data_IF_225775773092
#
_entry.id   IF_225775773092
#
_cell.length_a   1.000
_cell.length_b   1.000
_cell.length_c   1.000
_cell.angle_alpha   90.00
_cell.angle_beta   90.00
_cell.angle_gamma   90.00
#
_symmetry.space_group_name_H-M   'P 1'
#
loop_
_entity.id
_entity.type
_entity.pdbx_description
1 polymer ?
#
# COMPACT_ATOMS: atom_id res chain seq x y z
N UNK A 1 -16.55 15.14 4.02
CA UNK A 1 -15.06 14.75 4.22
C UNK A 1 -14.64 15.11 5.80
N UNK A 2 -15.27 15.95 6.32
CA UNK A 2 -15.49 16.31 7.80
C UNK A 2 -15.92 15.28 8.84
N UNK A 3 -16.52 14.68 8.25
CA UNK A 3 -17.21 13.49 8.52
C UNK A 3 -15.94 12.18 9.00
N UNK A 4 -15.34 12.17 7.80
CA UNK A 4 -13.95 10.71 8.31
C UNK A 4 -13.15 11.23 9.23
N UNK A 5 -12.63 12.55 9.52
CA UNK A 5 -11.94 13.17 10.39
C UNK A 5 -12.39 12.91 11.87
N UNK A 6 -13.93 13.79 11.98
CA UNK A 6 -14.51 13.82 13.37
C UNK A 6 -14.73 12.43 13.53
N UNK A 7 -14.98 11.10 12.38
CA UNK A 7 -15.55 10.13 12.91
C UNK A 7 -14.14 8.86 13.46
N UNK A 8 -12.93 9.45 12.69
CA UNK A 8 -11.79 8.76 13.19
C UNK A 8 -11.07 9.28 14.56
N UNK A 9 -11.37 10.39 14.77
CA UNK A 9 -11.02 10.74 16.35
C UNK A 9 -12.18 10.37 16.88
N UNK A 10 -13.03 9.91 16.94
CA UNK A 10 -14.15 9.46 18.18
C UNK A 10 -13.87 7.88 18.21
N UNK A 11 -13.83 7.30 17.03
CA UNK A 11 -13.04 5.72 17.03
C UNK A 11 -11.78 5.47 17.53
N UNK A 12 -11.21 5.99 17.66
CA UNK A 12 -9.62 6.16 18.84
C UNK A 12 -9.92 6.57 20.24
N UNK A 13 -10.81 7.15 20.35
CA UNK A 13 -11.44 7.35 22.08
C UNK A 13 -12.17 6.36 22.59
N UNK A 14 -12.71 5.37 22.19
CA UNK A 14 -13.68 4.34 22.92
C UNK A 14 -13.54 3.16 22.07
N UNK A 15 -12.97 2.51 23.29
CA UNK A 15 -12.53 1.26 23.02
C UNK A 15 -12.90 -0.33 23.25
N UNK A 16 -14.02 0.20 23.33
CA UNK A 16 -15.42 -0.99 24.13
C UNK A 16 -16.44 -1.27 23.46
N UNK A 17 -16.97 -0.48 22.77
CA UNK A 17 -18.69 -0.56 22.16
C UNK A 17 -18.43 -1.02 20.54
N UNK A 18 -17.17 -0.57 19.78
CA UNK A 18 -16.91 -0.01 18.16
C UNK A 18 -16.04 -1.36 18.14
N UNK A 19 -15.27 -2.18 18.75
CA UNK A 19 -14.47 -2.91 18.45
C UNK A 19 -15.21 -4.17 17.54
N UNK A 20 -15.97 -4.47 18.00
CA UNK A 20 -16.99 -6.00 17.76
C UNK A 20 -18.25 -5.52 16.44
N UNK A 21 -18.49 -4.29 15.94
CA UNK A 21 -19.49 -4.00 15.14
C UNK A 21 -18.54 -3.35 13.77
N UNK A 22 -17.33 -3.16 13.92
CA UNK A 22 -16.83 -2.49 12.62
C UNK A 22 -15.04 -2.90 12.63
N UNK A 23 -14.92 -4.41 12.53
CA UNK A 23 -13.50 -4.89 12.02
C UNK A 23 -13.62 -4.58 10.52
N UNK A 24 -12.43 -3.96 10.23
CA UNK A 24 -12.21 -3.41 8.82
C UNK A 24 -13.32 -1.87 8.14
N UNK A 25 -13.86 -1.23 8.89
CA UNK A 25 -14.91 -0.32 8.70
C UNK A 25 -13.76 0.18 7.42
N UNK A 26 -12.64 0.55 7.87
CA UNK A 26 -11.53 1.70 6.46
C UNK A 26 -11.13 0.89 5.80
N UNK A 27 -11.68 -0.50 5.76
CA UNK A 27 -11.26 -1.43 4.34
C UNK A 27 -12.43 -1.20 3.78
N UNK A 28 -13.69 -1.21 4.19
CA UNK A 28 -14.54 -1.25 3.39
C UNK A 28 -15.14 0.18 2.94
N UNK A 29 -14.98 1.34 3.71
CA UNK A 29 -15.05 2.68 3.42
C UNK A 29 -14.00 3.10 1.99
N UNK A 30 -12.86 2.53 2.15
CA UNK A 30 -11.85 2.37 1.06
C UNK A 30 -12.15 1.52 -0.14
N UNK A 31 -12.81 0.26 0.05
CA UNK A 31 -13.25 -0.27 -0.91
C UNK A 31 -14.95 0.08 -1.69
N UNK A 32 -15.46 1.14 -0.86
CA UNK A 32 -16.43 1.79 -1.42
C UNK A 32 -16.02 2.79 -2.32
N UNK A 33 -15.13 3.56 -2.02
CA UNK A 33 -14.02 4.49 -2.64
C UNK A 33 -13.67 4.29 -3.75
N UNK A 34 -13.32 3.20 -3.96
CA UNK A 34 -12.53 2.64 -5.40
C UNK A 34 -14.09 2.20 -5.88
N UNK A 35 -14.71 1.51 -5.54
CA UNK A 35 -16.05 1.32 -6.85
C UNK A 35 -16.63 2.73 -6.95
N UNK A 36 -16.67 4.23 -6.13
CA UNK A 36 -17.15 5.13 -6.52
C UNK A 36 -16.34 6.20 -6.91
N UNK A 37 -15.27 6.60 -7.24
CA UNK A 37 -14.41 7.55 -7.25
C UNK A 37 -14.01 7.37 -9.20
N UNK A 38 -13.84 6.23 -9.58
CA UNK A 38 -13.61 6.45 -11.18
C UNK A 38 -14.92 6.53 -11.74
N UNK A 39 -15.94 7.50 -11.71
CA UNK A 39 -16.84 8.53 -11.74
C UNK A 39 -16.48 9.79 -11.10
N UNK A 40 -15.78 9.95 -10.57
CA UNK A 40 -15.40 11.35 -10.42
C UNK A 40 -13.78 12.09 -10.29
N UNK A 41 -13.50 12.83 -11.22
CA UNK A 41 -12.56 13.32 -11.90
C UNK A 41 -11.86 14.14 -10.44
N UNK A 42 -10.56 13.51 -10.41
CA UNK A 42 -9.35 13.60 -9.43
C UNK A 42 -10.14 13.12 -8.56
N UNK A 43 -11.41 12.37 -8.33
CA UNK A 43 -11.28 11.49 -6.87
C UNK A 43 -10.61 10.82 -6.14
N UNK A 44 -9.77 10.01 -7.02
CA UNK A 44 -9.27 8.88 -6.35
C UNK A 44 -7.91 9.37 -5.69
N UNK A 45 -7.25 10.16 -6.37
CA UNK A 45 -6.08 10.95 -5.69
C UNK A 45 -6.11 11.51 -4.98
N UNK A 46 -7.61 12.66 -4.14
CA UNK A 46 -8.05 13.18 -3.34
C UNK A 46 -8.39 11.87 -2.43
N UNK A 47 -9.25 10.98 -2.48
CA UNK A 47 -9.58 10.13 -1.73
C UNK A 47 -7.82 9.35 -1.26
N UNK A 48 -7.24 8.93 -2.15
CA UNK A 48 -6.32 8.27 -1.59
C UNK A 48 -5.11 9.33 -1.07
N UNK A 49 -5.05 10.36 -0.76
CA UNK A 49 -4.24 11.10 -0.41
C UNK A 49 -4.81 11.18 1.19
N UNK A 50 -6.45 11.46 1.40
CA UNK A 50 -7.27 11.52 2.30
C UNK A 50 -7.00 10.27 3.59
N UNK A 51 -7.63 8.87 2.64
CA UNK A 51 -6.94 7.61 3.64
C UNK A 51 -5.65 7.13 4.02
N UNK A 52 -4.33 7.88 3.18
CA UNK A 52 -3.00 8.04 3.82
C UNK A 52 -2.98 8.61 4.90
N UNK A 53 -3.21 10.23 4.55
CA UNK A 53 -3.37 10.63 5.97
C UNK A 53 -4.12 10.21 7.43
N UNK A 54 -5.25 9.71 7.05
CA UNK A 54 -5.83 9.21 8.10
C UNK A 54 -5.21 7.72 8.94
N UNK A 55 -4.49 6.85 7.82
CA UNK A 55 -3.78 5.69 8.56
C UNK A 55 -2.59 6.26 8.88
N UNK A 56 -1.91 7.31 8.82
CA UNK A 56 -0.41 8.10 9.26
C UNK A 56 -0.93 8.77 10.36
N UNK A 57 -2.17 9.17 10.85
CA UNK A 57 -2.59 10.13 11.98
C UNK A 57 -2.91 8.54 13.00
N UNK A 58 -3.30 7.68 12.39
CA UNK A 58 -4.02 6.87 13.27
C UNK A 58 -2.25 6.05 13.51
N UNK A 59 -1.21 5.72 13.00
CA UNK A 59 0.01 5.36 13.50
C UNK A 59 0.67 5.91 14.63
N UNK A 60 0.48 7.63 14.34
CA UNK A 60 1.26 8.76 15.17
C UNK A 60 0.37 8.98 16.01
N UNK A 61 -0.94 8.58 16.21
CA UNK A 61 -1.44 8.48 17.79
C UNK A 61 -1.30 7.69 18.52
N UNK A 62 -1.07 6.06 17.85
CA UNK A 62 -0.81 4.80 18.72
C UNK A 62 1.37 5.06 19.10
N UNK A 63 1.72 5.80 18.66
CA UNK A 63 3.26 6.54 19.29
C UNK A 63 3.24 6.98 20.20
N UNK A 64 2.17 8.26 20.25
CA UNK A 64 1.95 9.27 21.03
C UNK A 64 1.27 8.11 22.36
N UNK A 65 0.30 7.75 22.39
CA UNK A 65 -0.14 7.09 23.20
C UNK A 65 1.16 5.95 24.24
N UNK A 66 1.58 4.99 23.31
CA UNK A 66 2.79 3.91 23.81
C UNK A 66 3.70 5.27 24.92
N UNK A 67 4.14 6.26 23.97
CA UNK A 67 4.85 6.82 24.84
C UNK A 67 4.44 8.08 26.14
N UNK A 68 3.16 8.18 26.00
CA UNK A 68 2.45 8.77 27.03
C UNK A 68 2.22 8.24 28.04
N UNK A 69 1.94 6.68 27.85
CA UNK A 69 1.56 5.51 29.29
C UNK A 69 2.77 5.16 29.58
N UNK A 70 3.90 5.14 29.09
CA UNK A 70 5.04 4.74 29.59
C UNK A 70 6.25 6.03 30.54
N UNK A 71 6.09 7.13 29.83
CA UNK A 71 6.17 8.37 30.76
C UNK A 71 5.36 7.95 32.24
N UNK A 72 4.24 8.11 31.71
CA UNK A 72 2.95 8.16 33.22
C UNK A 72 3.34 6.96 34.02
N UNK A 73 3.96 6.00 33.30
CA UNK A 73 4.17 4.25 34.58
C UNK A 73 5.51 4.73 35.18
N UNK A 74 6.65 5.73 34.19
CA UNK A 74 8.05 5.67 34.73
C UNK A 74 7.41 6.29 35.95
N UNK A 75 7.00 7.50 35.72
CA UNK A 75 6.76 8.89 36.76
C UNK A 75 6.05 8.35 38.07
N UNK A 76 5.13 7.46 37.65
CA UNK A 76 4.36 6.67 39.15
C UNK A 76 5.41 5.64 39.94
N UNK A 77 6.26 5.49 39.30
CA UNK A 77 7.59 4.53 40.03
C UNK A 77 8.88 5.04 40.91
N UNK A 78 8.87 6.92 40.21
CA UNK A 78 10.30 7.64 40.67
C UNK A 78 11.26 7.51 39.94
N UNK A 79 11.93 7.95 40.37
CA UNK A 79 13.27 8.45 39.58
C UNK A 79 14.31 7.23 39.91
N UNK A 80 13.80 6.34 40.70
CA UNK A 80 15.06 5.15 41.75
C UNK A 80 14.21 3.89 41.20
N UNK A 81 13.97 3.36 40.27
CA UNK A 81 13.36 1.88 40.07
C UNK A 81 14.51 0.89 39.95
N UNK A 82 14.53 0.50 41.57
CA UNK A 82 13.23 0.39 42.98
C UNK A 82 13.49 1.00 44.14
N UNK A 83 12.22 1.94 44.26
CA UNK A 83 12.40 2.44 45.41
C UNK A 83 13.03 1.66 46.32
N UNK A 84 13.69 1.97 47.81
CA UNK A 84 14.64 1.07 48.79
C UNK A 84 13.03 0.12 49.60
N UNK A 85 12.02 0.77 48.86
CA UNK A 85 10.93 0.09 50.03
C UNK A 85 9.94 -0.85 49.30
N UNK A 86 10.43 -1.09 47.62
CA UNK A 86 9.70 -2.02 46.66
C UNK A 86 9.24 -3.34 47.04
N UNK A 87 7.91 -3.37 47.27
CA UNK A 87 7.20 -4.61 47.40
C UNK A 87 7.25 -5.60 45.71
N UNK A 88 7.30 -7.02 46.17
CA UNK A 88 6.76 -7.65 44.94
C UNK A 88 5.49 -7.47 44.41
N UNK A 89 4.39 -6.37 45.57
CA UNK A 89 3.64 -6.23 44.94
C UNK A 89 3.29 -5.08 43.47
N UNK A 90 3.65 -4.33 44.00
CA UNK A 90 4.36 -2.83 42.95
C UNK A 90 5.21 -3.40 41.77
N UNK A 91 5.90 -4.24 41.88
CA UNK A 91 6.47 -4.78 40.73
C UNK A 91 5.73 -5.75 39.62
N UNK A 92 5.12 -6.30 40.33
CA UNK A 92 3.83 -7.69 39.62
C UNK A 92 2.88 -6.13 38.83
N UNK A 93 2.27 -5.45 39.70
CA UNK A 93 1.02 -4.68 39.44
C UNK A 93 2.01 -3.47 38.04
N UNK A 94 2.94 -2.96 38.06
CA UNK A 94 3.77 -2.32 36.80
C UNK A 94 3.74 -3.27 35.71
N UNK A 95 4.36 -4.58 36.04
CA UNK A 95 4.58 -5.82 35.13
C UNK A 95 2.88 -5.67 34.58
N UNK A 96 1.83 -5.58 34.91
CA UNK A 96 0.96 -6.08 34.84
C UNK A 96 0.04 -4.87 33.52
N UNK A 97 0.35 -3.43 34.26
CA UNK A 97 0.09 -2.05 33.49
C UNK A 97 0.68 -1.57 32.07
N UNK A 98 2.21 -2.56 32.20
CA UNK A 98 2.58 -2.39 31.18
C UNK A 98 2.31 -3.54 30.05
N UNK A 99 2.01 -4.64 30.35
CA UNK A 99 1.25 -5.57 29.26
C UNK A 99 0.37 -4.83 28.97
N UNK A 100 -0.77 -4.65 29.61
CA UNK A 100 -2.55 -3.89 29.11
C UNK A 100 -1.68 -2.96 28.17
N UNK A 101 -0.83 -1.64 27.88
CA UNK A 101 -0.48 -0.76 26.99
C UNK A 101 0.21 -1.56 25.93
N UNK A 102 1.06 -2.70 26.19
CA UNK A 102 1.54 -2.95 25.05
C UNK A 102 0.40 -3.72 24.27
N UNK A 103 -0.59 -5.03 24.86
CA UNK A 103 -1.47 -5.47 24.32
C UNK A 103 -2.38 -4.16 23.64
N UNK A 104 -2.69 -3.61 24.10
CA UNK A 104 -4.17 -2.52 23.44
C UNK A 104 -3.16 -1.46 22.03
N UNK A 105 -1.86 -1.29 22.43
CA UNK A 105 -1.05 -0.61 21.58
C UNK A 105 -0.75 -1.30 20.20
N UNK A 106 -0.84 -3.27 20.30
CA UNK A 106 -0.24 -4.12 19.26
C UNK A 106 -1.34 -3.86 18.55
N UNK A 107 -2.76 -4.14 19.34
CA UNK A 107 -4.27 -4.05 18.50
C UNK A 107 -4.67 -3.04 17.40
N UNK A 108 -4.14 -1.65 17.90
CA UNK A 108 -4.34 -0.87 17.29
C UNK A 108 -3.43 -1.15 16.18
N UNK A 109 -1.89 -1.20 16.51
CA UNK A 109 -1.10 -1.20 15.21
C UNK A 109 -1.32 -2.38 14.11
N UNK A 110 -1.99 -3.46 14.78
CA UNK A 110 -1.93 -4.17 13.37
C UNK A 110 -3.38 -3.56 12.39
N UNK A 111 -4.03 -3.36 13.00
CA UNK A 111 -5.31 -2.54 12.24
C UNK A 111 -4.71 -1.39 11.48
N UNK A 112 -3.77 -0.62 12.23
CA UNK A 112 -3.22 0.21 11.65
C UNK A 112 -2.49 0.09 10.03
N UNK A 113 -1.26 -0.67 10.65
CA UNK A 113 -0.28 -1.85 9.45
C UNK A 113 -1.69 -2.52 8.76
N UNK A 114 -2.40 -2.97 8.87
CA UNK A 114 -3.14 -3.98 7.55
C UNK A 114 -3.72 -2.73 6.98
N UNK A 115 -4.32 -1.99 7.05
CA UNK A 115 -5.22 -0.54 5.95
C UNK A 115 -3.84 0.03 5.57
N UNK A 116 -2.99 0.03 6.47
CA UNK A 116 -1.63 1.12 5.55
C UNK A 116 -1.32 -0.04 4.14
N UNK A 117 -1.04 -1.60 4.63
CA UNK A 117 -0.43 -2.43 3.98
C UNK A 117 -1.97 -2.45 2.39
N UNK A 118 -2.58 -2.06 3.12
CA UNK A 118 -3.88 -2.44 1.81
C UNK A 118 -3.73 -1.09 0.37
N UNK A 119 -3.63 0.24 1.50
CA UNK A 119 -3.47 1.53 1.20
C UNK A 119 -2.02 1.50 0.01
N UNK A 120 -0.93 0.73 0.08
CA UNK A 120 0.06 0.62 -0.49
C UNK A 120 -0.11 -0.43 -1.52
N UNK A 121 -0.67 -1.54 -1.61
CA UNK A 121 -0.93 -2.19 -2.34
C UNK A 121 -2.30 -2.00 -3.36
N UNK A 122 -2.62 -1.37 -3.21
CA UNK A 122 -4.00 -0.95 -3.76
C UNK A 122 -3.46 0.47 -4.61
N UNK A 123 -2.72 1.24 -4.19
CA UNK A 123 -1.89 3.00 -4.61
C UNK A 123 -0.38 2.48 -5.46
N UNK A 124 0.11 1.66 -4.92
CA UNK A 124 1.50 1.44 -5.81
C UNK A 124 0.97 0.26 -7.24
N UNK A 125 0.65 0.81 -8.24
CA UNK A 125 -0.27 0.32 -9.45
C UNK A 125 1.00 0.47 -10.78
N UNK A 126 2.01 0.75 -10.32
CA UNK A 126 2.96 1.07 -11.48
C UNK A 126 4.50 0.98 -11.29
N UNK A 127 4.81 0.49 -12.24
CA UNK A 127 6.40 0.25 -12.22
C UNK A 127 7.51 1.46 -13.37
N UNK A 128 8.19 1.61 -12.84
CA UNK A 128 9.34 2.71 -13.81
C UNK A 128 10.39 1.67 -13.93
N UNK A 129 11.00 2.30 -15.49
CA UNK A 129 12.39 1.71 -16.05
C UNK A 129 13.28 2.94 -16.47
N UNK A 130 14.29 2.40 -16.94
CA UNK A 130 15.44 3.13 -17.36
C UNK A 130 15.68 2.46 -18.75
N UNK A 131 15.92 3.49 -19.73
CA UNK A 131 16.84 3.24 -21.21
C UNK A 131 17.51 2.70 -21.42
N UNK A 132 18.25 1.90 -21.50
CA UNK A 132 19.65 1.41 -21.39
C UNK A 132 20.13 2.35 -23.25
N UNK A 133 19.10 2.07 -24.11
CA UNK A 133 19.48 1.91 -25.42
C UNK A 133 18.92 3.35 -25.96
N UNK A 134 19.22 3.94 -27.17
CA UNK A 134 18.56 5.15 -27.88
C UNK A 134 17.19 4.82 -27.81
N UNK A 135 16.47 5.97 -27.95
CA UNK A 135 15.09 5.95 -28.15
C UNK A 135 14.00 5.61 -29.37
N UNK A 136 15.03 5.39 -30.39
CA UNK A 136 14.81 4.84 -31.80
C UNK A 136 14.41 3.53 -31.92
N UNK A 137 15.65 2.74 -31.30
CA UNK A 137 15.47 1.19 -31.07
C UNK A 137 14.28 1.08 -30.15
N UNK A 138 14.16 1.89 -29.45
CA UNK A 138 13.30 1.35 -28.20
C UNK A 138 11.65 1.29 -28.80
N UNK A 139 11.43 2.79 -30.10
CA UNK A 139 10.04 2.70 -30.81
C UNK A 139 9.96 1.72 -31.25
N UNK A 140 10.95 1.17 -32.35
CA UNK A 140 10.75 0.01 -32.96
C UNK A 140 10.26 -1.04 -32.78
N UNK A 141 10.90 -1.36 -31.29
CA UNK A 141 10.82 -2.85 -30.68
C UNK A 141 9.07 -2.28 -30.13
N UNK A 142 8.39 -1.04 -29.43
CA UNK A 142 7.07 -0.78 -29.07
C UNK A 142 6.07 -1.70 -31.04
N UNK A 143 6.78 -1.07 -31.69
CA UNK A 143 5.96 -1.57 -33.07
C UNK A 143 5.79 -3.10 -33.51
N UNK A 144 7.02 -3.37 -33.55
CA UNK A 144 7.14 -4.72 -33.62
C UNK A 144 6.32 -5.17 -32.58
N UNK A 145 5.76 -5.59 -31.69
CA UNK A 145 5.59 -6.09 -30.35
C UNK A 145 4.00 -5.38 -30.58
N UNK A 146 3.52 -4.97 -31.37
CA UNK A 146 1.98 -4.60 -31.91
C UNK A 146 2.09 -3.01 -30.69
N UNK A 147 1.99 -2.36 -30.23
CA UNK A 147 1.96 -1.48 -29.51
C UNK A 147 1.60 0.07 -30.31
N UNK A 148 0.19 0.78 -29.79
CA UNK A 148 -0.18 2.01 -30.50
C UNK A 148 -0.17 3.49 -29.81
N UNK A 149 0.52 3.83 -30.28
CA UNK A 149 0.69 5.35 -29.66
C UNK A 149 -1.18 6.28 -29.75
N UNK A 150 -1.36 6.29 -27.97
CA UNK A 150 -2.32 7.61 -28.09
C UNK A 150 -1.59 8.49 -27.69
N UNK A 151 -3.15 9.21 -28.93
CA UNK A 151 -2.56 10.63 -29.18
C UNK A 151 -3.32 11.76 -27.97
N UNK A 152 -2.42 12.46 -27.74
CA UNK A 152 -3.40 13.10 -26.60
C UNK A 152 -2.97 14.97 -26.73
N UNK A 153 -3.85 15.35 -27.50
CA UNK A 153 -3.72 16.70 -28.18
C UNK A 153 -3.49 18.09 -26.97
N UNK A 154 -3.66 17.34 -25.72
CA UNK A 154 -4.02 18.84 -24.57
C UNK A 154 -2.73 17.96 -23.56
N UNK A 155 -1.93 16.89 -24.10
CA UNK A 155 -0.43 16.19 -23.18
C UNK A 155 0.59 16.55 -24.02
N UNK A 156 1.36 17.65 -24.58
CA UNK A 156 2.45 17.79 -24.97
C UNK A 156 3.84 17.15 -24.08
N UNK A 157 3.66 16.58 -23.04
CA UNK A 157 4.73 16.82 -21.93
C UNK A 157 4.94 14.86 -21.94
N UNK A 158 3.70 13.95 -22.44
CA UNK A 158 4.37 12.81 -22.41
C UNK A 158 3.54 12.02 -23.56
N UNK A 159 4.61 10.43 -24.05
CA UNK A 159 4.08 10.12 -25.20
C UNK A 159 3.25 8.44 -24.71
N UNK A 160 2.15 8.42 -24.77
CA UNK A 160 1.34 7.25 -24.43
C UNK A 160 1.03 6.32 -25.28
N UNK A 161 1.38 5.00 -24.44
CA UNK A 161 0.96 3.89 -25.89
C UNK A 161 0.41 2.75 -24.41
N UNK A 162 -0.14 2.08 -25.67
CA UNK A 162 -0.97 0.79 -25.26
C UNK A 162 -0.64 -0.39 -25.84
N UNK A 163 -1.20 -1.86 -25.32
CA UNK A 163 -0.84 -2.99 -26.57
C UNK A 163 -2.00 -2.89 -27.42
N UNK A 164 -1.62 -3.30 -28.23
CA UNK A 164 -2.86 -3.17 -29.88
C UNK A 164 -4.25 -3.70 -29.78
N UNK A 165 -3.81 -4.58 -28.91
CA UNK A 165 -4.99 -5.63 -28.02
C UNK A 165 -6.05 -4.77 -27.33
N UNK A 166 -5.94 -3.97 -26.92
CA UNK A 166 -7.08 -2.71 -26.61
C UNK A 166 -7.47 -1.50 -27.64
N UNK A 167 -6.97 -1.66 -28.55
CA UNK A 167 -7.23 -0.43 -29.78
C UNK A 167 -8.42 -0.30 -30.01
N UNK A 168 -9.67 -1.09 -29.95
CA UNK A 168 -11.01 -0.65 -30.06
C UNK A 168 -12.15 -1.11 -29.35
N UNK A 169 -11.28 -0.81 -28.17
CA UNK A 169 -12.10 -0.49 -26.62
C UNK A 169 -12.11 1.28 -26.36
N UNK A 170 -12.31 2.14 -27.13
CA UNK A 170 -12.10 3.57 -26.38
C UNK A 170 -12.11 3.76 -24.65
N UNK A 171 -13.50 3.07 -24.22
CA UNK A 171 -13.91 3.49 -22.81
C UNK A 171 -12.80 2.42 -21.82
N UNK A 172 -12.54 1.48 -22.17
CA UNK A 172 -10.69 1.04 -21.47
C UNK A 172 -9.67 1.78 -21.78
N UNK A 173 -9.39 2.31 -22.99
CA UNK A 173 -8.18 3.50 -23.27
C UNK A 173 -8.41 4.00 -22.15
N UNK A 174 -9.69 5.46 -22.16
CA UNK A 174 -9.94 6.35 -21.18
C UNK A 174 -10.19 5.68 -19.73
N UNK A 175 -10.51 4.70 -19.00
CA UNK A 175 -10.01 4.20 -18.18
C UNK A 175 -8.85 3.82 -17.57
N UNK A 176 -7.77 3.39 -18.44
CA UNK A 176 -6.57 3.43 -18.34
C UNK A 176 -6.13 4.77 -18.47
N UNK A 177 -5.73 5.81 -19.11
CA UNK A 177 -5.52 6.49 -19.47
C UNK A 177 -5.57 7.68 -17.66
N UNK A 178 -6.90 8.06 -17.55
CA UNK A 178 -7.62 8.38 -16.40
C UNK A 178 -6.71 7.91 -14.96
N UNK A 179 -6.34 6.52 -15.11
CA UNK A 179 -5.43 5.95 -14.51
C UNK A 179 -6.54 5.73 -12.96
N UNK A 180 -7.98 5.34 -13.67
CA UNK A 180 -8.80 4.94 -12.18
C UNK A 180 -8.80 3.24 -11.97
N UNK A 181 -8.45 2.94 -11.26
CA UNK A 181 -8.31 1.71 -10.77
C UNK A 181 -9.39 0.98 -10.96
N UNK A 182 -9.91 0.16 -11.98
CA UNK A 182 -11.13 -0.72 -11.70
C UNK A 182 -11.25 -1.68 -10.37
N UNK A 183 -12.35 -1.65 -10.05
CA UNK A 183 -12.61 -2.88 -8.85
C UNK A 183 -13.61 -3.96 -9.89
N UNK A 184 -12.90 -5.20 -9.83
CA UNK A 184 -13.43 -6.61 -10.22
C UNK A 184 -13.64 -6.86 -11.43
N UNK A 185 -13.74 -5.84 -12.43
CA UNK A 185 -13.59 -6.38 -14.11
C UNK A 185 -12.51 -7.67 -14.38
N UNK A 186 -12.43 -8.69 -14.26
CA UNK A 186 -11.36 -9.94 -14.75
C UNK A 186 -12.41 -9.93 -16.11
N UNK A 187 -11.82 -9.29 -17.06
CA UNK A 187 -12.29 -9.19 -17.77
C UNK A 187 -11.82 -10.96 -19.13
N UNK A 188 -12.49 -11.90 -18.41
CA UNK A 188 -11.80 -12.96 -19.01
C UNK A 188 -12.93 -13.14 -20.13
N UNK A 189 -12.41 -12.63 -21.64
CA UNK A 189 -12.91 -13.17 -23.04
C UNK A 189 -13.43 -14.19 -22.48
N UNK A 190 -14.94 -14.69 -22.31
CA UNK A 190 -15.27 -15.80 -22.34
C UNK A 190 -15.80 -16.21 -23.63
N UNK A 191 -15.16 -16.62 -24.86
CA UNK A 191 -15.78 -16.73 -26.01
C UNK A 191 -16.07 -18.21 -25.70
N UNK A 192 -17.26 -18.18 -25.30
CA UNK A 192 -18.16 -19.81 -25.16
C UNK A 192 -19.68 -19.02 -25.16
N UNK A 193 -20.45 -18.85 -26.56
CA UNK A 193 -21.76 -18.74 -26.88
C UNK A 193 -22.31 -20.24 -26.01
N UNK A 194 -23.76 -19.43 -25.58
CA UNK A 194 -25.03 -20.70 -25.61
C UNK A 194 -24.44 -22.18 -24.92
N UNK A 195 -25.63 -22.38 -24.01
CA UNK A 195 -26.59 -23.04 -23.78
C UNK A 195 -27.33 -22.76 -22.33
N UNK A 196 -28.25 -22.43 -22.15
CA UNK A 196 -28.84 -22.55 -20.88
C UNK A 196 -28.90 -23.60 -19.37
N UNK A 197 -29.03 -23.39 -18.68
CA UNK A 197 -30.19 -24.18 -17.36
C UNK A 197 -30.32 -23.80 -16.61
N UNK A 198 -31.25 -23.56 -15.73
CA UNK A 198 -31.84 -23.40 -14.11
C UNK A 198 -31.64 -24.46 -13.37
N UNK A 199 -30.94 -24.26 -12.21
CA UNK A 199 -31.36 -24.82 -10.76
C UNK A 199 -30.43 -25.49 -9.72
N UNK A 200 -30.71 -24.48 -8.76
CA UNK A 200 -30.60 -25.59 -6.99
C UNK A 200 -29.51 -25.98 -6.81
N UNK A 201 -29.06 -25.04 -5.50
CA UNK A 201 -28.78 -25.51 -4.13
C UNK A 201 -27.07 -26.22 -4.08
N UNK A 202 -26.37 -25.41 -3.29
CA UNK A 202 -25.98 -25.54 -1.87
C UNK A 202 -24.72 -26.48 -1.88
N UNK A 203 -24.05 -26.77 -1.16
CA UNK A 203 -22.55 -27.16 -0.64
C UNK A 203 -21.25 -26.76 -0.57
N UNK A 204 -20.73 -27.16 0.72
CA UNK A 204 -19.34 -26.71 1.15
C UNK A 204 -18.37 -27.98 1.11
N UNK A 205 -17.04 -27.54 0.33
CA UNK A 205 -16.25 -28.87 0.37
C UNK A 205 -14.73 -28.17 -0.65
N UNK A 206 -13.97 -28.01 0.39
CA UNK A 206 -12.56 -27.93 0.34
C UNK A 206 -11.80 -29.05 -0.78
N UNK A 207 -11.77 -29.10 -1.79
CA UNK A 207 -10.50 -30.05 -2.01
C UNK A 207 -9.10 -29.32 -2.89
N UNK A 208 -8.23 -29.33 -2.42
CA UNK A 208 -6.95 -28.53 -2.95
C UNK A 208 -6.61 -29.57 -4.37
N UNK A 209 -6.06 -28.71 -5.21
CA UNK A 209 -5.49 -29.67 -6.43
C UNK A 209 -4.30 -28.83 -6.70
N UNK A 210 -3.41 -29.43 -6.99
CA UNK A 210 -1.84 -29.27 -7.06
C UNK A 210 -1.33 -28.22 -8.69
N UNK A 211 -0.70 -27.36 -8.21
CA UNK A 211 0.14 -26.66 -9.34
C UNK A 211 0.41 -27.52 -10.13
N UNK A 212 -0.12 -27.08 -11.47
CA UNK A 212 0.15 -27.41 -12.75
C UNK A 212 0.73 -25.94 -13.18
N UNK A 213 2.39 -26.11 -13.47
CA UNK A 213 2.77 -24.88 -14.35
C UNK A 213 2.12 -24.25 -15.61
N UNK A 214 2.13 -23.82 -16.00
CA UNK A 214 2.45 -23.36 -17.54
C UNK A 214 3.31 -23.11 -18.57
N UNK A 215 3.91 -23.85 -18.83
CA UNK A 215 4.95 -23.90 -20.30
C UNK A 215 4.25 -22.87 -21.28
N UNK A 216 4.12 -21.92 -22.14
CA UNK A 216 4.18 -21.14 -23.34
C UNK A 216 3.51 -20.12 -23.00
N UNK A 217 4.63 -18.86 -23.42
CA UNK A 217 3.92 -17.93 -23.59
C UNK A 217 2.93 -16.82 -23.87
N UNK A 218 1.36 -16.99 -23.30
CA UNK A 218 0.74 -16.50 -23.68
C UNK A 218 0.68 -14.78 -22.64
N UNK A 219 0.72 -14.01 -23.61
CA UNK A 219 0.51 -12.02 -22.85
C UNK A 219 -0.38 -12.27 -21.60
N UNK A 220 0.23 -12.27 -20.56
CA UNK A 220 -1.00 -11.73 -19.48
C UNK A 220 -2.26 -11.06 -19.52
N UNK A 221 -3.50 -11.94 -19.59
CA UNK A 221 -4.79 -11.39 -19.54
C UNK A 221 -4.86 -9.75 -18.77
N UNK A 222 -4.86 -8.86 -19.54
CA UNK A 222 -4.47 -7.51 -18.73
C UNK A 222 -4.31 -6.83 -19.47
N UNK A 223 -4.46 -5.37 -19.17
CA UNK A 223 -4.35 -4.16 -20.06
C UNK A 223 -3.13 -3.02 -19.23
N UNK A 224 -2.64 -2.74 -19.67
CA UNK A 224 -1.46 -1.45 -19.03
C UNK A 224 -1.06 -0.36 -20.06
N UNK A 225 -0.87 0.56 -19.03
CA UNK A 225 -0.23 2.12 -20.35
C UNK A 225 0.78 2.16 -19.64
N UNK A 226 1.28 2.62 -21.09
CA UNK A 226 2.62 3.25 -21.27
C UNK A 226 2.91 4.43 -21.28
N UNK A 227 3.75 5.37 -20.09
CA UNK A 227 3.54 6.55 -20.35
C UNK A 227 5.43 6.73 -20.55
N UNK A 228 5.41 7.47 -21.31
CA UNK A 228 6.98 7.92 -21.50
C UNK A 228 7.11 9.00 -21.21
N UNK A 229 7.95 9.80 -20.70
CA UNK A 229 8.43 11.33 -20.78
C UNK A 229 8.66 11.78 -22.71
N UNK A 230 8.20 12.84 -22.50
CA UNK A 230 8.16 13.69 -24.32
C UNK A 230 8.74 14.85 -23.72
N UNK A 231 9.88 15.25 -24.71
CA UNK A 231 10.60 16.80 -24.26
C UNK A 231 9.79 17.88 -24.69
N UNK A 232 9.75 18.24 -23.83
CA UNK A 232 7.96 19.33 -23.41
C UNK A 232 8.32 20.55 -23.99
N UNK A 233 8.85 20.99 -25.48
CA UNK A 233 8.78 21.67 -26.60
C UNK A 233 7.81 20.62 -27.36
N UNK A 234 6.93 21.61 -28.41
CA UNK A 234 5.99 20.79 -29.50
C UNK A 234 6.87 20.44 -30.84
N UNK A 235 7.67 19.74 -30.69
CA UNK A 235 9.04 19.53 -31.15
C UNK A 235 9.58 17.93 -30.69
N UNK A 236 8.77 17.03 -31.18
CA UNK A 236 8.92 15.52 -30.27
C UNK A 236 10.71 15.62 -31.31
N UNK A 237 11.60 15.55 -30.43
CA UNK A 237 12.79 15.16 -30.96
C UNK A 237 12.66 14.30 -31.88
N UNK A 238 13.80 14.40 -32.91
CA UNK A 238 13.70 13.45 -34.22
C UNK A 238 14.21 11.73 -33.62
N UNK A 239 14.52 11.99 -32.37
CA UNK A 239 14.72 10.65 -31.32
C UNK A 239 13.49 10.03 -31.39
N UNK A 240 12.40 10.82 -31.15
CA UNK A 240 11.39 10.29 -30.13
C UNK A 240 9.66 10.24 -31.19
N UNK A 241 9.99 10.63 -32.34
CA UNK A 241 9.12 10.31 -33.76
C UNK A 241 8.30 8.79 -33.86
N UNK A 242 7.08 8.92 -33.39
CA UNK A 242 6.49 7.51 -33.73
C UNK A 242 6.04 7.31 -35.13
N UNK A 243 6.51 6.08 -35.95
CA UNK A 243 5.64 5.93 -37.08
C UNK A 243 4.92 4.94 -37.15
N UNK A 244 4.56 4.10 -36.15
CA UNK A 244 3.66 2.95 -35.94
C UNK A 244 1.93 3.71 -36.27
N UNK A 245 1.70 2.27 -35.44
CA UNK A 245 -0.55 3.20 -35.31
C UNK A 245 -0.25 4.16 -34.69
N UNK A 246 -1.66 4.72 -34.42
CA UNK A 246 -2.17 6.04 -33.68
C UNK A 246 -3.18 5.82 -33.01
N UNK A 247 -4.03 5.47 -32.15
CA UNK A 247 -5.43 5.64 -32.00
C UNK A 247 -5.80 7.08 -31.00
N UNK A 248 -6.31 7.91 -31.72
CA UNK A 248 -6.75 9.43 -31.61
C UNK A 248 -7.82 9.02 -30.65
N UNK A 249 -7.38 9.50 -29.04
CA UNK A 249 -8.59 9.79 -28.01
C UNK A 249 -8.85 11.23 -27.99
N UNK A 250 -9.93 12.02 -27.74
CA UNK A 250 -10.31 12.99 -27.59
C UNK A 250 -9.90 12.96 -26.15
N UNK A 251 -8.78 13.74 -25.28
CA UNK A 251 -8.87 13.73 -23.92
C UNK A 251 -9.34 14.96 -23.28
N UNK A 252 -9.92 14.23 -22.35
CA UNK A 252 -11.50 15.21 -21.83
C UNK A 252 -9.77 16.04 -20.82
N UNK A 253 -10.74 17.36 -19.90
CA UNK A 253 -10.06 17.87 -18.88
C UNK A 253 -9.36 16.81 -18.05
N UNK A 254 -10.55 15.75 -17.92
CA UNK A 254 -9.82 14.96 -16.90
C UNK A 254 -8.34 14.47 -16.76
N UNK A 255 -8.26 13.73 -17.96
CA UNK A 255 -7.41 13.37 -18.24
C UNK A 255 -6.43 14.26 -18.65
N UNK A 256 -6.11 15.30 -18.73
CA UNK A 256 -4.81 16.06 -18.78
C UNK A 256 -4.41 16.68 -17.54
N UNK A 257 -5.48 17.24 -16.46
CA UNK A 257 -5.68 17.04 -15.19
C UNK A 257 -4.33 15.49 -14.26
N UNK A 258 -4.94 14.30 -14.64
CA UNK A 258 -4.48 13.51 -14.43
C UNK A 258 -2.84 13.34 -14.97
N UNK A 259 -2.60 13.27 -16.35
CA UNK A 259 -1.31 13.26 -16.79
C UNK A 259 -0.25 14.42 -15.94
N UNK A 260 -0.59 15.58 -15.93
CA UNK A 260 -0.36 16.75 -15.23
C UNK A 260 0.62 16.42 -13.68
N UNK A 261 0.04 15.44 -13.35
CA UNK A 261 0.91 15.31 -11.93
C UNK A 261 1.10 13.66 -11.75
N UNK A 262 1.32 13.28 -13.59
CA UNK A 262 2.62 12.49 -13.29
C UNK A 262 4.08 12.26 -13.88
N UNK A 263 4.84 12.23 -12.39
CA UNK A 263 6.13 12.53 -13.19
C UNK A 263 6.98 10.70 -13.77
N UNK A 264 7.36 11.17 -14.98
CA UNK A 264 7.96 10.03 -15.82
C UNK A 264 9.94 10.38 -16.11
N UNK A 265 10.75 10.06 -15.72
CA UNK A 265 12.03 10.40 -16.25
C UNK A 265 12.60 9.48 -17.54
N UNK A 266 11.66 8.16 -17.36
CA UNK A 266 12.22 7.19 -18.43
C UNK A 266 11.23 6.72 -18.86
N UNK A 267 10.89 5.63 -18.69
CA UNK A 267 9.24 4.74 -18.99
C UNK A 267 8.58 4.11 -18.13
N UNK A 268 7.63 4.74 -17.92
CA UNK A 268 6.53 4.02 -16.22
C UNK A 268 5.43 3.37 -17.36
N UNK A 269 4.97 2.13 -16.30
CA UNK A 269 4.37 0.64 -16.51
C UNK A 269 3.33 1.25 -15.77
N UNK A 270 2.26 1.31 -16.46
CA UNK A 270 0.75 1.26 -15.42
C UNK A 270 -0.48 0.61 -15.29
N UNK A 271 -0.58 -0.47 -14.34
CA UNK A 271 -1.71 -1.37 -14.55
C UNK A 271 -2.68 -1.18 -14.47
N UNK A 272 -4.18 -1.65 -14.91
CA UNK A 272 -5.32 -1.29 -14.86
C UNK A 272 -5.62 -2.28 -13.36
N UNK A 273 -4.89 -3.14 -13.38
CA UNK A 273 -5.43 -3.97 -11.69
C UNK A 273 -3.58 -3.87 -10.93
N UNK A 274 -3.39 -3.40 -10.09
CA UNK A 274 -2.19 -3.71 -9.01
C UNK A 274 -1.75 -5.39 -8.85
N UNK A 275 -2.88 -6.30 -9.16
CA UNK A 275 -2.48 -7.69 -9.10
C UNK A 275 -1.75 -8.22 -10.16
N UNK A 276 -1.86 -7.52 -11.22
CA UNK A 276 -1.13 -7.78 -12.67
C UNK A 276 0.05 -7.05 -12.82
N UNK A 277 0.49 -6.15 -11.97
CA UNK A 277 1.52 -5.16 -12.22
C UNK A 277 2.71 -6.37 -12.44
N UNK A 278 3.04 -6.92 -11.38
CA UNK A 278 4.16 -7.99 -11.45
C UNK A 278 4.26 -9.00 -12.90
N UNK A 279 3.15 -9.63 -13.42
CA UNK A 279 2.73 -10.09 -14.78
C UNK A 279 3.39 -8.77 -15.56
N UNK A 280 2.38 -8.04 -15.57
CA UNK A 280 3.08 -6.99 -17.08
C UNK A 280 4.28 -6.66 -17.11
N UNK A 281 4.98 -6.15 -15.74
CA UNK A 281 6.17 -5.80 -15.84
C UNK A 281 7.33 -7.29 -16.34
N UNK A 282 7.14 -8.34 -16.07
CA UNK A 282 7.77 -9.30 -16.76
C UNK A 282 7.59 -9.91 -18.02
N UNK A 283 6.89 -9.44 -18.80
CA UNK A 283 5.73 -9.93 -19.92
C UNK A 283 6.93 -8.48 -20.47
N UNK A 284 6.41 -7.53 -19.69
CA UNK A 284 6.91 -6.17 -20.74
C UNK A 284 8.55 -6.44 -20.68
N UNK A 285 9.14 -6.39 -19.77
CA UNK A 285 10.78 -7.03 -19.86
C UNK A 285 11.09 -8.23 -20.77
N UNK A 286 10.44 -9.37 -20.67
CA UNK A 286 10.43 -10.07 -21.78
C UNK A 286 10.58 -9.52 -23.13
N UNK A 287 9.51 -9.00 -23.60
CA UNK A 287 9.57 -7.99 -25.06
C UNK A 287 10.51 -7.44 -25.27
N UNK A 288 10.87 -6.44 -24.19
CA UNK A 288 12.27 -5.18 -24.30
C UNK A 288 13.53 -6.00 -24.31
N UNK A 289 13.64 -7.04 -23.52
CA UNK A 289 15.12 -7.47 -23.60
C UNK A 289 16.44 -6.27 -22.75
N UNK A 290 17.37 -6.37 -23.64
CA UNK A 290 18.19 -5.20 -22.59
C UNK A 290 18.11 -4.11 -22.90
N UNK A 291 16.87 -3.56 -23.76
CA UNK A 291 16.69 -2.12 -24.07
C UNK A 291 15.89 -1.47 -22.57
N UNK A 292 15.80 -2.10 -21.67
CA UNK A 292 14.86 -1.59 -20.73
C UNK A 292 15.52 -2.14 -19.52
N UNK A 293 15.70 -1.03 -18.30
CA UNK A 293 16.19 -1.40 -16.77
C UNK A 293 15.14 -1.61 -16.24
N UNK A 294 15.29 -1.91 -14.71
CA UNK A 294 14.24 -1.54 -13.54
C UNK A 294 14.60 -0.76 -13.31
N UNK A 295 14.07 0.41 -13.03
CA UNK A 295 14.19 1.51 -12.10
C UNK A 295 13.60 1.11 -10.65
N UNK A 296 12.18 1.17 -10.81
CA UNK A 296 11.45 0.15 -9.53
C UNK A 296 10.51 -0.50 -9.92
N UNK A 297 10.39 -1.12 -9.39
CA UNK A 297 8.97 -2.77 -9.30
C UNK A 297 7.71 -2.31 -8.83
N UNK A 298 7.55 -1.16 -8.04
CA UNK A 298 6.58 -0.77 -7.33
C UNK A 298 6.42 0.79 -6.88
N UNK A 299 5.72 1.62 -7.62
CA UNK A 299 5.08 2.91 -7.23
C UNK A 299 3.88 3.35 -7.69
N UNK A 300 3.64 4.27 -7.24
CA UNK A 300 1.85 5.14 -7.44
C UNK A 300 2.28 6.13 -8.63
N UNK A 301 1.24 6.17 -9.17
CA UNK A 301 1.23 6.39 -10.78
C UNK A 301 0.91 8.24 -10.72
N UNK A 302 0.52 8.60 -9.16
CA UNK A 302 0.49 10.06 -9.30
C UNK A 302 1.32 10.73 -8.40
N UNK A 303 2.17 11.60 -8.05
CA UNK A 303 3.08 12.40 -7.57
C UNK A 303 2.38 13.01 -6.03
N UNK A 304 0.89 13.07 -5.67
CA UNK A 304 0.31 13.79 -4.95
C UNK A 304 -0.09 12.30 -3.71
N UNK A 305 -0.48 10.73 -5.02
CA UNK A 305 -0.56 9.85 -4.10
C UNK A 305 0.98 9.33 -3.30
N UNK A 306 1.78 9.64 -4.17
CA UNK A 306 3.39 9.13 -3.91
C UNK A 306 3.85 9.96 -2.43
N UNK A 307 3.55 11.03 -2.61
CA UNK A 307 4.25 12.20 -1.29
C UNK A 307 2.83 11.66 0.14
N UNK A 308 1.81 11.58 -0.38
CA UNK A 308 0.91 10.91 0.99
C UNK A 308 1.06 9.49 1.46
N UNK A 309 1.69 8.33 0.54
CA UNK A 309 2.01 7.02 0.58
C UNK A 309 3.55 7.30 1.54
N UNK A 310 4.18 8.10 0.99
CA UNK A 310 5.76 8.43 1.61
C UNK A 310 5.58 8.99 3.15
N UNK A 311 4.63 9.88 3.53
CA UNK A 311 4.48 9.95 4.62
C UNK A 311 3.98 8.88 5.37
N UNK A 312 2.72 8.16 4.74
CA UNK A 312 2.51 6.99 5.83
C UNK A 312 3.16 5.87 5.92
N UNK A 313 4.52 5.81 5.42
CA UNK A 313 5.80 4.72 5.15
C UNK A 313 6.54 5.26 6.81
N UNK A 314 6.90 6.82 5.95
CA UNK A 314 7.44 7.13 6.94
C UNK A 314 7.44 7.56 8.83
N UNK A 315 6.14 7.67 8.92
CA UNK A 315 5.19 7.18 10.10
C UNK A 315 5.21 5.73 10.21
N UNK A 316 4.87 4.77 9.73
CA UNK A 316 5.11 3.45 9.85
C UNK A 316 6.11 3.37 10.73
N UNK A 317 7.57 3.66 9.99
CA UNK A 317 8.92 3.10 10.13
C UNK A 317 9.00 4.01 11.42
N UNK A 318 8.38 5.26 12.04
CA UNK A 318 8.53 5.99 13.05
C UNK A 318 8.08 5.09 14.61
N UNK A 319 6.83 4.75 14.03
CA UNK A 319 5.98 4.06 15.22
C UNK A 319 6.62 2.49 15.60
N UNK A 320 7.75 2.18 14.63
CA UNK A 320 8.53 0.63 14.38
C UNK A 320 9.68 1.07 15.45
N UNK A 321 10.67 2.34 15.26
CA UNK A 321 11.24 2.83 16.09
C UNK A 321 10.87 3.17 17.45
N UNK A 322 9.91 3.99 17.47
CA UNK A 322 9.24 4.04 18.85
C UNK A 322 9.00 2.84 19.35
N UNK A 323 8.43 1.81 18.89
CA UNK A 323 8.48 -0.06 19.92
C UNK A 323 9.49 -0.41 20.16
N UNK A 324 10.39 -0.05 19.49
CA UNK A 324 11.55 -0.43 19.61
C UNK A 324 12.60 -0.23 20.92
N UNK A 325 12.39 1.18 21.12
CA UNK A 325 12.87 2.55 21.76
C UNK A 325 12.64 1.84 23.28
N UNK A 326 11.38 1.83 23.09
CA UNK A 326 10.68 1.36 24.53
C UNK A 326 10.50 -0.28 24.61
N UNK A 327 10.89 -1.17 23.77
CA UNK A 327 11.25 -2.12 24.45
C UNK A 327 12.31 -2.28 24.94
N UNK A 328 13.61 -1.54 24.46
CA UNK A 328 14.73 -1.44 24.77
C UNK A 328 15.06 -0.45 26.52
N UNK A 329 14.00 0.59 26.88
CA UNK A 329 13.73 1.06 28.10
C UNK A 329 12.92 -0.07 28.85
N UNK A 330 12.52 -1.09 28.39
CA UNK A 330 11.80 -1.89 29.31
C UNK A 330 12.53 -2.93 29.88
N UNK A 331 13.14 -3.60 28.69
CA UNK A 331 14.56 -4.28 29.01
C UNK A 331 15.52 -3.74 30.24
N UNK A 332 16.17 -2.37 29.93
CA UNK A 332 16.98 -2.05 30.47
C UNK A 332 16.59 -1.88 32.10
N UNK A 333 15.33 -1.27 32.47
CA UNK A 333 14.44 -1.23 33.68
C UNK A 333 13.87 -2.73 34.39
N UNK A 334 14.02 -3.75 33.26
CA UNK A 334 14.21 -5.25 33.78
C UNK A 334 15.08 -5.69 34.19
N UNK A 335 16.08 -5.40 34.54
CA UNK A 335 17.65 -6.03 34.82
C UNK A 335 17.48 -6.12 36.55
N UNK A 336 17.86 -7.36 36.91
CA UNK A 336 17.88 -7.94 38.19
C UNK A 336 18.67 -6.99 39.19
N UNK A 337 19.76 -6.69 38.60
CA UNK A 337 20.29 -5.73 39.67
C UNK A 337 19.75 -4.54 40.60
N UNK A 338 18.24 -4.51 40.30
CA UNK A 338 17.61 -3.58 41.09
C UNK A 338 16.84 -4.42 41.71
N UNK A 339 16.77 -5.65 41.76
CA UNK A 339 16.08 -6.30 43.23
C UNK A 339 16.29 -6.85 44.32
N UNK A 340 17.61 -6.22 44.91
CA UNK A 340 17.92 -6.62 45.86
C UNK A 340 17.48 -6.77 46.87
N UNK A 341 16.08 -6.05 47.54
CA UNK A 341 16.02 -6.31 48.71
C UNK A 341 14.74 -7.56 49.23
N UNK A 342 14.22 -8.34 47.87
CA UNK A 342 13.30 -9.40 47.57
C UNK A 342 14.14 -10.60 47.99
N UNK A 343 13.15 -11.62 48.64
CA UNK A 343 13.71 -13.05 48.96
C UNK A 343 13.92 -13.37 47.29
N UNK A 344 14.45 -14.57 47.54
CA UNK A 344 14.95 -15.20 46.17
C UNK A 344 13.22 -15.95 45.45
N UNK A 345 12.46 -16.70 46.30
CA UNK A 345 11.27 -16.98 45.88
C UNK A 345 10.40 -15.89 44.97
N UNK A 346 10.21 -14.41 45.46
CA UNK A 346 9.59 -13.56 44.91
C UNK A 346 10.74 -13.08 43.79
N UNK A 347 11.84 -12.45 44.21
CA UNK A 347 12.40 -12.50 42.59
C UNK A 347 12.88 -13.36 41.75
N UNK A 348 12.39 -14.72 41.89
CA UNK A 348 12.53 -15.47 40.78
C UNK A 348 11.50 -15.48 40.22
N UNK A 349 10.10 -14.88 40.76
CA UNK A 349 8.95 -14.91 40.48
C UNK A 349 8.34 -13.59 39.70
N UNK A 350 8.88 -12.63 40.00
CA UNK A 350 9.04 -10.88 39.15
C UNK A 350 9.82 -11.10 37.96
N UNK A 351 11.30 -12.05 38.06
CA UNK A 351 12.06 -12.20 36.50
C UNK A 351 11.22 -13.14 35.74
N UNK A 352 10.55 -14.04 36.66
CA UNK A 352 9.68 -14.94 35.57
C UNK A 352 8.35 -14.29 34.25
N UNK A 353 7.97 -12.91 35.18
CA UNK A 353 7.22 -11.89 34.55
C UNK A 353 7.62 -11.46 34.00
N UNK A 354 8.55 -10.66 33.93
CA UNK A 354 9.13 -9.70 33.56
C UNK A 354 9.66 -10.24 32.05
N UNK A 355 10.18 -11.39 31.86
CA UNK A 355 10.66 -11.83 30.99
C UNK A 355 9.50 -12.39 30.07
N UNK A 356 8.48 -12.65 30.31
CA UNK A 356 6.97 -12.82 29.63
C UNK A 356 6.21 -12.09 28.45
N UNK A 357 6.29 -11.00 29.71
CA UNK A 357 6.11 -9.78 29.09
C UNK A 357 6.87 -9.01 27.99
N UNK A 358 8.50 -8.67 28.44
CA UNK A 358 9.61 -8.57 27.35
C UNK A 358 9.25 -9.54 26.03
N UNK A 359 9.05 -10.81 25.96
CA UNK A 359 8.78 -12.24 25.14
C UNK A 359 7.46 -11.48 24.48
N UNK A 360 6.01 -10.94 25.02
CA UNK A 360 5.61 -10.30 23.81
C UNK A 360 5.64 -9.00 23.63
N UNK A 361 6.56 -8.23 24.06
CA UNK A 361 6.71 -7.16 23.43
C UNK A 361 7.83 -7.27 22.20
N UNK A 362 8.41 -8.25 22.18
CA UNK A 362 9.72 -8.75 21.00
C UNK A 362 8.62 -8.94 20.16
N UNK A 363 7.53 -9.86 20.45
CA UNK A 363 6.44 -11.00 19.58
C UNK A 363 6.18 -9.17 18.85
N UNK A 364 5.62 -8.75 19.51
CA UNK A 364 4.97 -7.11 19.05
C UNK A 364 5.82 -6.41 18.27
N UNK A 365 6.86 -5.96 18.53
CA UNK A 365 7.98 -5.37 17.56
C UNK A 365 8.49 -6.00 16.40
N UNK A 366 8.53 -7.35 16.56
CA UNK A 366 8.29 -8.52 15.32
C UNK A 366 7.25 -8.43 14.18
N UNK A 367 6.17 -8.48 14.71
CA UNK A 367 4.74 -8.00 13.48
C UNK A 367 4.85 -7.27 12.82
#
# INVERSE_FOLDING_TARGET
>A
MEYLKQWVSMVQQESLLISTYQKNLLEEEWSFVKATCPHIPGGEALAANMFCLLATDMLRTIGKYLNSEIDDLIQSMGDVWPPEDTTKHVMLATCRSLQSIFIEARERALKGISFAKTLRKDLEIAAAFSLNSNPRKFLKRLQETGHVCVVAPHSCKHLIFIPGSIRHCPEHIRKLVNMNCSVGDCWTVNSKANSGRVDGKVGLASVGVEVSSPTTSQPPCGVYLLVIRGDGECKISDEWRWEGETVNLHPTAETTITLSHVEVDGVLLIASDPCQLTAHRKYFMEIMGDIVNVESEHRPSNSLIAESLTKLKTEALSLSHCITDIINLVEEKSIVENLVDLDESERQSVILRCREILHQCYKFGFE
#
